data_IF_475416708426
#
_entry.id   IF_475416708426
#
_cell.length_a   1.000
_cell.length_b   1.000
_cell.length_c   1.000
_cell.angle_alpha   90.00
_cell.angle_beta   90.00
_cell.angle_gamma   90.00
#
_symmetry.space_group_name_H-M   'P 1'
#
loop_
_entity.id
_entity.type
_entity.pdbx_description
1 polymer ?
#
# COMPACT_ATOMS: atom_id res chain seq x y z
N UNK A 1 15.41 35.84 -26.22
CA UNK A 1 15.79 34.08 -26.25
C UNK A 1 16.36 33.47 -25.09
N UNK A 2 17.35 33.75 -24.90
CA UNK A 2 17.63 33.22 -23.34
C UNK A 2 16.42 32.75 -22.58
N UNK A 3 15.45 33.67 -22.03
CA UNK A 3 14.60 33.09 -21.10
C UNK A 3 13.38 32.32 -21.40
N UNK A 4 13.47 32.03 -22.86
CA UNK A 4 12.30 31.20 -23.69
C UNK A 4 12.88 29.70 -23.32
N UNK A 5 14.43 30.04 -24.02
CA UNK A 5 15.29 28.78 -23.61
C UNK A 5 15.27 28.10 -22.55
N UNK A 6 15.38 28.65 -21.13
CA UNK A 6 15.52 28.52 -20.23
C UNK A 6 13.94 27.74 -19.52
N UNK A 7 13.11 28.21 -20.04
CA UNK A 7 11.33 27.70 -19.53
C UNK A 7 11.33 26.11 -20.58
N UNK A 8 11.85 26.45 -21.90
CA UNK A 8 11.22 24.90 -22.19
C UNK A 8 12.86 23.96 -21.40
N UNK A 9 13.47 24.21 -20.96
CA UNK A 9 14.64 23.31 -20.32
C UNK A 9 14.29 22.91 -18.70
N UNK A 10 13.66 23.82 -18.23
CA UNK A 10 12.54 23.36 -17.01
C UNK A 10 11.44 22.93 -17.29
N UNK A 11 10.53 23.04 -18.25
CA UNK A 11 9.70 22.21 -18.45
C UNK A 11 9.94 20.75 -19.19
N UNK A 12 11.31 20.48 -19.44
CA UNK A 12 11.69 19.20 -19.88
C UNK A 12 12.13 18.17 -18.32
N UNK A 13 12.84 19.13 -17.88
CA UNK A 13 13.44 18.65 -16.07
C UNK A 13 11.54 18.04 -15.21
N UNK A 14 10.54 19.09 -15.77
CA UNK A 14 9.43 18.94 -15.13
C UNK A 14 8.97 17.64 -15.45
N UNK A 15 8.84 17.21 -16.72
CA UNK A 15 7.95 15.99 -17.38
C UNK A 15 9.16 14.89 -16.53
N UNK A 16 10.29 15.34 -17.07
CA UNK A 16 11.05 13.92 -16.45
C UNK A 16 10.47 13.19 -14.78
N UNK A 17 10.81 14.59 -13.97
CA UNK A 17 10.04 14.42 -12.84
C UNK A 17 8.52 13.46 -12.48
N UNK A 18 8.02 14.23 -13.31
CA UNK A 18 6.57 13.95 -13.40
C UNK A 18 6.44 11.94 -14.12
N UNK A 19 7.21 12.18 -14.78
CA UNK A 19 7.35 10.45 -15.58
C UNK A 19 8.39 9.57 -15.01
N UNK A 20 9.00 9.80 -13.81
CA UNK A 20 9.67 9.19 -12.86
C UNK A 20 8.46 9.09 -11.52
N UNK A 21 8.09 10.18 -11.15
CA UNK A 21 6.75 10.04 -10.12
C UNK A 21 5.53 8.90 -10.92
N UNK A 22 4.76 9.14 -12.15
CA UNK A 22 4.27 8.37 -12.62
C UNK A 22 4.83 6.75 -12.20
N UNK A 23 5.96 6.17 -12.89
CA UNK A 23 6.21 5.21 -12.15
C UNK A 23 6.20 4.83 -10.51
N UNK A 24 6.74 5.59 -10.26
CA UNK A 24 6.81 5.20 -8.59
C UNK A 24 5.39 5.25 -8.32
N UNK A 25 4.41 5.81 -8.34
CA UNK A 25 3.22 5.56 -8.69
C UNK A 25 2.84 4.08 -8.70
N UNK A 26 2.98 3.80 -10.22
CA UNK A 26 2.58 2.40 -10.44
C UNK A 26 3.16 1.17 -9.06
N UNK A 27 4.33 1.81 -8.81
CA UNK A 27 4.80 0.59 -8.15
C UNK A 27 4.46 0.74 -6.70
N UNK A 28 4.36 1.69 -6.16
CA UNK A 28 3.67 2.00 -5.13
C UNK A 28 1.94 1.28 -4.45
N UNK A 29 1.23 1.90 -5.90
CA UNK A 29 -0.10 1.12 -6.18
C UNK A 29 -0.39 -1.18 -5.71
N UNK A 30 0.98 -1.41 -6.79
CA UNK A 30 1.37 -2.28 -7.25
C UNK A 30 1.94 -3.18 -5.29
N UNK A 31 2.52 -2.52 -4.78
CA UNK A 31 2.77 -2.63 -3.43
C UNK A 31 1.28 -2.89 -2.22
N UNK A 32 0.76 -1.78 -2.72
CA UNK A 32 -0.23 -1.70 -1.68
C UNK A 32 -1.03 -3.11 -2.38
N UNK A 33 -1.20 -2.92 -3.21
CA UNK A 33 -2.42 -4.61 -3.49
C UNK A 33 -1.88 -5.82 -3.16
N UNK A 34 -0.51 -6.07 -3.42
CA UNK A 34 -0.21 -7.14 -2.56
C UNK A 34 -0.04 -7.16 -0.88
N UNK A 35 0.04 -5.63 -0.65
CA UNK A 35 0.22 -5.93 1.14
C UNK A 35 -1.60 -6.29 1.56
N UNK A 36 -2.41 -5.84 0.68
CA UNK A 36 -3.63 -6.34 0.76
C UNK A 36 -3.89 -7.92 0.60
N UNK A 37 -3.24 -8.10 -0.23
CA UNK A 37 -3.39 -10.06 -0.79
C UNK A 37 -3.19 -10.65 0.67
N UNK A 38 -1.86 -10.37 1.18
CA UNK A 38 -1.20 -10.73 2.21
C UNK A 38 -1.78 -10.42 3.42
N UNK A 39 -3.09 -9.40 3.88
CA UNK A 39 -3.37 -9.08 4.92
C UNK A 39 -4.65 -10.34 4.63
N UNK A 40 -5.76 -10.17 3.57
CA UNK A 40 -6.22 -10.99 3.59
C UNK A 40 -5.82 -12.87 3.65
N UNK A 41 -4.76 -13.49 3.13
CA UNK A 41 -4.13 -14.39 3.53
C UNK A 41 -3.50 -14.52 5.25
N UNK A 42 -3.51 -13.44 5.66
CA UNK A 42 -3.21 -13.63 6.94
C UNK A 42 -4.88 -13.75 7.61
N UNK A 43 -5.35 -12.98 7.49
CA UNK A 43 -6.80 -13.12 7.98
C UNK A 43 -7.75 -14.52 7.85
N UNK A 44 -7.77 -15.43 6.46
CA UNK A 44 -7.85 -16.99 6.49
C UNK A 44 -7.24 -17.75 7.05
N UNK A 45 -5.59 -17.62 7.44
CA UNK A 45 -5.11 -18.33 8.54
C UNK A 45 -5.59 -18.32 10.02
N UNK A 46 -5.87 -17.06 10.01
CA UNK A 46 -6.43 -16.62 11.82
C UNK A 46 -7.73 -17.33 11.50
N UNK A 47 -8.92 -17.26 10.75
CA UNK A 47 -9.93 -17.96 10.58
C UNK A 47 -9.73 -19.28 11.20
N UNK A 48 -8.83 -20.11 10.37
CA UNK A 48 -8.57 -21.30 10.10
C UNK A 48 -8.37 -21.95 11.73
N UNK A 49 -7.39 -20.95 12.34
CA UNK A 49 -6.54 -20.94 13.78
C UNK A 49 -7.66 -21.13 14.39
N UNK A 50 -8.58 -20.14 14.21
CA UNK A 50 -9.66 -19.62 15.72
C UNK A 50 -10.85 -20.70 15.14
N UNK A 51 -10.69 -21.25 14.14
CA UNK A 51 -11.84 -22.59 13.90
C UNK A 51 -11.08 -23.72 14.38
N UNK A 52 -10.11 -23.88 14.36
CA UNK A 52 -9.56 -24.87 14.95
C UNK A 52 -9.70 -25.02 16.50
N UNK A 53 -9.22 -24.12 17.38
CA UNK A 53 -9.30 -23.27 18.64
C UNK A 53 -10.40 -23.67 18.95
N UNK A 54 -11.51 -23.30 18.27
CA UNK A 54 -13.06 -22.73 19.11
C UNK A 54 -13.09 -24.92 19.22
N UNK A 55 -12.89 -25.56 18.64
CA UNK A 55 -12.84 -27.36 18.70
C UNK A 55 -12.42 -27.17 20.06
N UNK A 56 -12.97 -28.12 21.16
CA UNK A 56 -13.27 -28.65 22.35
C UNK A 56 -12.68 -30.39 22.49
N UNK A 57 -11.54 -30.86 21.62
CA UNK A 57 -11.03 -31.94 22.26
C UNK A 57 -11.03 -32.76 23.32
N UNK A 58 -11.55 -31.65 24.92
CA UNK A 58 -11.42 -32.11 25.81
C UNK A 58 -13.23 -32.64 25.95
N UNK A 59 -13.84 -31.79 25.45
CA UNK A 59 -15.30 -32.05 25.45
C UNK A 59 -15.54 -33.26 24.73
N UNK A 60 -14.98 -32.95 23.07
CA UNK A 60 -14.69 -34.34 22.12
C UNK A 60 -14.01 -35.86 23.32
N UNK A 61 -13.38 -35.89 23.92
CA UNK A 61 -13.45 -37.21 24.68
C UNK A 61 -13.87 -37.56 25.92
N UNK A 62 -14.36 -36.40 26.95
CA UNK A 62 -15.64 -36.45 27.52
C UNK A 62 -16.71 -37.29 27.21
N UNK A 63 -17.65 -36.88 26.27
CA UNK A 63 -18.40 -37.50 25.37
C UNK A 63 -18.53 -38.69 25.27
N UNK A 64 -17.27 -39.47 24.76
CA UNK A 64 -17.19 -40.85 24.36
C UNK A 64 -18.14 -42.02 25.42
N UNK A 65 -17.46 -41.73 26.52
CA UNK A 65 -17.96 -42.88 27.71
C UNK A 65 -17.75 -42.25 29.06
N UNK A 66 -17.89 -41.20 29.27
CA UNK A 66 -17.73 -40.54 30.11
C UNK A 66 -16.96 -40.34 31.30
N UNK A 67 -15.67 -41.28 30.85
CA UNK A 67 -14.42 -41.50 31.83
C UNK A 67 -13.66 -41.65 30.84
N UNK A 68 -12.75 -40.90 31.25
CA UNK A 68 -11.14 -40.88 30.28
C UNK A 68 -10.13 -40.89 31.22
N UNK A 69 -9.01 -41.76 31.27
CA UNK A 69 -8.32 -41.54 31.64
C UNK A 69 -7.15 -40.50 32.14
N UNK A 70 -6.66 -40.56 32.74
CA UNK A 70 -5.39 -39.09 32.90
C UNK A 70 -4.89 -38.79 31.60
N UNK A 71 -4.17 -39.91 31.24
CA UNK A 71 -3.22 -39.51 30.24
C UNK A 71 -4.16 -38.90 28.63
N UNK A 72 -5.10 -39.33 28.68
CA UNK A 72 -5.84 -38.67 27.34
C UNK A 72 -6.32 -37.42 28.19
N UNK A 73 -6.85 -37.04 29.37
CA UNK A 73 -7.40 -35.72 29.05
C UNK A 73 -6.15 -34.85 29.53
N UNK A 74 -4.72 -35.01 29.81
CA UNK A 74 -3.59 -34.38 29.69
C UNK A 74 -3.06 -34.68 28.11
N UNK A 75 -3.43 -34.98 27.31
CA UNK A 75 -3.17 -35.02 25.88
C UNK A 75 -3.83 -34.32 25.48
N UNK A 76 -5.75 -33.92 25.81
CA UNK A 76 -6.43 -33.37 24.98
C UNK A 76 -6.01 -31.55 25.38
N UNK A 77 -5.44 -31.57 26.80
CA UNK A 77 -5.39 -30.54 27.24
C UNK A 77 -4.06 -29.79 26.47
N UNK A 78 -3.11 -30.35 26.53
CA UNK A 78 -2.18 -29.99 25.59
C UNK A 78 -2.04 -29.69 24.12
N UNK A 79 -2.76 -30.40 23.71
CA UNK A 79 -3.49 -30.26 22.10
C UNK A 79 -4.24 -28.93 21.78
N UNK A 80 -4.98 -28.72 23.15
CA UNK A 80 -5.88 -27.60 22.93
C UNK A 80 -4.83 -26.11 23.05
N UNK A 81 -4.26 -26.59 24.38
CA UNK A 81 -2.55 -25.76 24.15
C UNK A 81 -2.63 -24.68 23.07
N UNK A 82 -2.13 -25.86 22.31
CA UNK A 82 -1.43 -25.54 20.84
C UNK A 82 -2.06 -24.76 20.32
N UNK A 83 -3.09 -25.66 19.98
CA UNK A 83 -4.24 -24.67 18.79
C UNK A 83 -4.70 -23.35 19.34
N UNK A 84 -4.86 -23.00 20.67
CA UNK A 84 -4.95 -21.95 21.12
C UNK A 84 -3.83 -20.87 20.74
N UNK A 85 -1.91 -21.46 21.25
CA UNK A 85 -0.80 -20.59 20.82
C UNK A 85 -0.69 -20.39 19.19
N UNK A 86 -1.32 -21.09 18.54
CA UNK A 86 -1.17 -20.83 16.92
C UNK A 86 -2.13 -20.00 16.58
N UNK A 87 -3.31 -19.88 17.24
CA UNK A 87 -4.66 -18.93 17.25
C UNK A 87 -3.87 -17.30 17.37
N UNK A 88 -2.93 -17.68 18.68
CA UNK A 88 -2.10 -16.23 19.51
C UNK A 88 -1.50 -16.06 18.21
N UNK A 89 -0.77 -16.60 17.98
CA UNK A 89 0.25 -16.63 16.50
C UNK A 89 -0.40 -15.64 15.23
N UNK A 90 -0.93 -16.56 14.90
CA UNK A 90 -2.23 -16.12 13.26
C UNK A 90 -2.61 -14.91 13.61
N UNK A 91 -3.08 -14.56 14.78
CA UNK A 91 -3.31 -12.84 15.51
C UNK A 91 -2.65 -11.76 15.02
N UNK A 92 -1.41 -12.44 15.74
CA UNK A 92 -0.33 -11.37 15.94
C UNK A 92 0.23 -10.98 15.09
N UNK A 93 0.28 -12.52 13.38
CA UNK A 93 0.76 -11.44 11.98
C UNK A 93 -0.29 -11.35 11.66
N UNK A 94 -1.61 -11.22 11.83
CA UNK A 94 -2.87 -10.79 11.07
C UNK A 94 -2.38 -9.39 11.50
N UNK A 95 -2.47 -8.45 12.54
CA UNK A 95 -2.32 -7.27 12.98
C UNK A 95 -1.13 -6.47 12.85
N UNK A 96 -0.07 -7.31 12.47
CA UNK A 96 1.54 -7.54 12.16
C UNK A 96 1.13 -6.89 10.59
N UNK A 97 0.44 -7.32 9.49
CA UNK A 97 -0.06 -7.63 8.15
C UNK A 97 -1.17 -6.07 7.95
N UNK A 98 -1.83 -5.97 8.72
CA UNK A 98 -2.52 -4.61 8.78
C UNK A 98 -1.84 -3.41 8.97
N UNK A 99 -0.78 -3.38 9.67
CA UNK A 99 -0.01 -2.45 9.98
C UNK A 99 0.74 -2.39 8.79
N UNK A 100 1.13 -3.23 8.04
CA UNK A 100 1.99 -2.81 6.72
C UNK A 100 1.09 -2.67 5.45
N UNK A 101 -0.20 -2.85 5.66
CA UNK A 101 -0.88 -2.42 4.64
C UNK A 101 -1.04 -1.24 4.67
N UNK A 102 -1.52 -0.90 6.11
CA UNK A 102 -1.66 1.00 6.49
C UNK A 102 -0.56 1.70 5.58
N UNK A 103 0.70 1.19 6.24
CA UNK A 103 1.71 2.26 5.83
C UNK A 103 2.23 2.10 4.37
N UNK A 104 2.06 1.46 3.48
CA UNK A 104 2.04 1.33 2.20
C UNK A 104 1.30 1.70 1.49
N UNK A 105 -0.17 1.64 2.09
CA UNK A 105 -1.13 2.59 1.27
C UNK A 105 -0.88 4.29 1.74
N UNK A 106 -0.65 4.46 2.79
CA UNK A 106 0.34 6.04 3.03
C UNK A 106 1.16 6.51 2.11
N UNK A 107 1.95 5.42 1.75
CA UNK A 107 2.67 5.81 0.82
C UNK A 107 2.34 5.73 -0.56
N UNK A 108 1.57 5.16 -0.64
CA UNK A 108 0.85 5.42 -1.81
C UNK A 108 0.35 6.51 -2.40
N UNK A 109 -0.51 6.98 -1.67
CA UNK A 109 -1.14 8.04 -1.32
C UNK A 109 -0.27 9.62 -1.28
N UNK A 110 1.04 9.29 -0.91
CA UNK A 110 2.02 10.65 -0.59
C UNK A 110 2.32 10.46 -2.30
N UNK A 111 2.57 9.58 -3.00
CA UNK A 111 3.67 9.79 -4.15
C UNK A 111 2.38 10.02 -5.27
N UNK A 112 0.95 9.91 -4.95
CA UNK A 112 -0.01 10.13 -5.73
C UNK A 112 -0.28 11.83 -5.61
N UNK A 113 -0.19 12.29 -4.24
CA UNK A 113 0.14 13.55 -4.01
C UNK A 113 1.07 14.40 -4.78
N UNK A 114 2.09 14.03 -4.63
CA UNK A 114 3.54 14.15 -5.31
C UNK A 114 3.50 14.24 -6.84
N UNK A 115 3.15 13.48 -7.46
CA UNK A 115 2.66 13.41 -8.84
C UNK A 115 1.59 13.87 -9.24
N UNK A 116 0.60 14.42 -8.41
CA UNK A 116 -0.64 15.53 -8.87
C UNK A 116 0.13 17.02 -8.53
N UNK A 117 1.15 16.83 -7.79
CA UNK A 117 1.96 18.48 -7.74
C UNK A 117 2.83 18.24 -8.86
N UNK A 118 3.54 17.35 -9.07
CA UNK A 118 4.46 17.51 -10.29
C UNK A 118 3.50 18.00 -11.55
N UNK A 119 2.83 17.12 -11.96
CA UNK A 119 1.94 17.48 -13.31
C UNK A 119 1.66 19.26 -13.16
N UNK A 120 0.75 19.56 -12.27
CA UNK A 120 0.59 20.83 -11.88
C UNK A 120 1.34 21.74 -12.23
N UNK A 121 3.07 21.60 -11.95
CA UNK A 121 3.87 22.10 -12.20
C UNK A 121 4.57 22.06 -13.58
N UNK A 122 4.29 21.32 -14.13
CA UNK A 122 4.28 21.12 -15.50
C UNK A 122 3.28 21.67 -16.35
N UNK A 123 1.75 21.99 -16.13
CA UNK A 123 0.89 22.30 -16.64
C UNK A 123 1.87 23.91 -16.67
N UNK A 124 1.71 24.60 -15.47
CA UNK A 124 2.07 25.88 -15.47
C UNK A 124 3.32 26.32 -16.04
N UNK A 125 4.41 25.37 -16.19
CA UNK A 125 5.50 25.75 -17.11
C UNK A 125 5.22 26.11 -18.35
N UNK A 126 3.99 25.28 -19.10
CA UNK A 126 3.96 25.19 -20.96
C UNK A 126 2.56 26.81 -20.90
N UNK A 127 2.04 26.83 -19.75
CA UNK A 127 1.58 28.31 -19.64
C UNK A 127 2.33 29.40 -19.70
N UNK A 128 3.61 29.57 -19.06
CA UNK A 128 4.17 30.26 -18.59
C UNK A 128 4.97 30.72 -20.09
N UNK A 129 5.55 29.69 -20.79
CA UNK A 129 5.88 29.45 -22.16
C UNK A 129 5.34 30.18 -23.16
N UNK A 130 3.91 29.81 -23.11
CA UNK A 130 2.61 30.11 -24.17
C UNK A 130 2.95 31.67 -24.22
N UNK A 131 2.42 31.79 -22.92
CA UNK A 131 2.62 33.39 -22.29
C UNK A 131 4.03 34.45 -22.67
N UNK A 132 5.01 33.86 -22.57
CA UNK A 132 6.37 34.37 -23.00
C UNK A 132 6.32 34.26 -24.62
N UNK A 133 5.75 33.39 -25.18
CA UNK A 133 5.49 33.08 -26.82
C UNK A 133 4.88 34.65 -27.20
N UNK A 134 3.47 34.20 -26.67
CA UNK A 134 2.77 35.67 -27.02
C UNK A 134 3.22 37.19 -26.93
N UNK A 135 3.95 37.07 -25.49
CA UNK A 135 5.09 38.65 -25.33
C UNK A 135 5.78 38.75 -26.17
N UNK A 136 6.39 37.84 -27.01
CA UNK A 136 7.83 37.56 -27.53
C UNK A 136 7.29 38.09 -28.84
N UNK A 137 5.82 37.49 -29.72
CA UNK A 137 5.47 37.75 -31.31
C UNK A 137 5.06 39.55 -30.71
N UNK A 138 4.40 40.00 -30.07
CA UNK A 138 3.82 41.24 -29.54
C UNK A 138 4.67 42.11 -29.90
N UNK A 139 5.76 42.09 -29.33
CA UNK A 139 7.43 42.91 -28.70
C UNK A 139 8.13 42.95 -30.43
N UNK A 140 7.88 42.16 -31.52
CA UNK A 140 8.39 41.65 -32.70
C UNK A 140 7.77 42.37 -33.98
N UNK A 141 6.00 42.63 -33.36
CA UNK A 141 5.27 43.43 -34.29
C UNK A 141 5.55 44.95 -33.84
N UNK A 142 5.37 45.36 -32.64
CA UNK A 142 5.80 46.74 -32.55
C UNK A 142 7.26 47.39 -32.91
N UNK A 143 8.45 46.67 -33.14
CA UNK A 143 9.59 46.89 -33.64
C UNK A 143 10.00 46.82 -35.22
N UNK A 144 8.73 46.84 -35.93
CA UNK A 144 8.62 46.74 -37.54
C UNK A 144 7.71 47.33 -37.48
N UNK A 145 7.07 48.28 -36.70
CA UNK A 145 6.45 49.67 -37.39
C UNK A 145 6.70 50.84 -36.82
#
# INVERSE_FOLDING_TARGET
>A
MRALRSLRQLLEIRNLRADNLCRSLSEARADAERASEEEMKAFELHEIAASRAAGNPVADELCKDGIVSGAELQDALTRQSVLRSHKADAGALLETRKLARLAVEERAEQVAADFSDAQKAVLRTEISIETAEKRARVSRLDRNC
#
